data_IF_968951889014
#
_entry.id   IF_968951889014
#
_cell.length_a   1.000
_cell.length_b   1.000
_cell.length_c   1.000
_cell.angle_alpha   90.00
_cell.angle_beta   90.00
_cell.angle_gamma   90.00
#
_symmetry.space_group_name_H-M   'P 1'
#
loop_
_entity.id
_entity.type
_entity.pdbx_description
1 polymer ?
#
# COMPACT_ATOMS: atom_id res chain seq x y z
N UNK A 1 -6.52 -1.61 5.39
CA UNK A 1 -7.44 -2.84 4.79
C UNK A 1 -8.17 -4.03 5.51
N UNK A 2 -9.35 -4.00 5.36
CA UNK A 2 -10.05 -5.75 5.63
C UNK A 2 -10.54 -6.01 4.50
N UNK A 3 -9.87 -7.25 3.45
CA UNK A 3 -10.93 -7.43 2.82
C UNK A 3 -12.36 -8.72 3.04
N UNK A 4 -12.61 -8.90 2.10
CA UNK A 4 -13.96 -9.47 2.33
C UNK A 4 -13.56 -11.24 2.45
N UNK A 5 -14.48 -11.49 3.01
CA UNK A 5 -14.50 -12.92 4.01
C UNK A 5 -13.75 -14.07 3.27
N UNK A 6 -14.59 -14.10 1.97
CA UNK A 6 -14.30 -15.02 0.89
C UNK A 6 -12.55 -15.20 0.73
N UNK A 7 -11.88 -14.04 0.73
CA UNK A 7 -10.15 -13.69 0.44
C UNK A 7 -9.44 -13.67 2.03
N UNK A 8 -9.93 -14.47 2.83
CA UNK A 8 -9.24 -14.24 3.99
C UNK A 8 -8.34 -15.90 4.03
N UNK A 9 -7.14 -15.33 4.32
CA UNK A 9 -5.88 -16.36 4.58
C UNK A 9 -5.76 -17.54 3.25
N UNK A 10 -6.73 -17.38 2.15
CA UNK A 10 -6.34 -17.79 0.96
C UNK A 10 -5.24 -17.07 -0.10
N UNK A 11 -5.05 -15.94 -0.27
CA UNK A 11 -4.21 -15.08 -0.91
C UNK A 11 -3.01 -14.93 -1.02
N UNK A 12 -2.26 -14.49 -1.12
CA UNK A 12 -0.62 -13.86 -1.45
C UNK A 12 -0.27 -12.77 -1.26
N UNK A 13 0.25 -12.30 -0.50
CA UNK A 13 0.85 -10.59 -0.43
C UNK A 13 2.19 -10.89 -1.28
N UNK A 14 2.14 -9.65 -2.13
CA UNK A 14 3.27 -9.12 -2.83
C UNK A 14 3.93 -7.80 -2.37
N UNK A 15 4.84 -7.51 -2.51
CA UNK A 15 5.69 -6.22 -2.71
C UNK A 15 6.00 -5.34 -3.73
N UNK A 16 6.52 -4.68 -3.75
CA UNK A 16 7.06 -3.68 -5.40
C UNK A 16 8.47 -4.04 -5.23
N UNK A 17 9.11 -4.37 -6.29
CA UNK A 17 10.91 -4.69 -6.16
C UNK A 17 11.65 -3.82 -5.26
N UNK A 18 11.24 -2.58 -5.22
CA UNK A 18 11.77 -1.48 -3.63
C UNK A 18 11.85 -1.97 -2.97
N UNK A 19 11.47 -3.15 -2.21
CA UNK A 19 11.36 -3.89 -0.68
C UNK A 19 12.76 -3.52 -0.27
N UNK A 20 12.37 -3.42 1.57
CA UNK A 20 13.41 -3.10 2.00
C UNK A 20 13.12 -2.96 3.44
N UNK A 21 13.80 -3.36 4.65
CA UNK A 21 13.64 -3.29 6.15
C UNK A 21 12.65 -4.18 5.98
N UNK A 22 12.36 -5.60 5.83
CA UNK A 22 11.55 -6.84 5.72
C UNK A 22 11.92 -7.14 7.38
N UNK A 23 10.54 -7.53 8.10
CA UNK A 23 10.83 -8.68 9.11
C UNK A 23 9.70 -8.86 9.76
N UNK A 24 9.31 -10.16 10.41
CA UNK A 24 8.32 -10.71 11.03
C UNK A 24 7.73 -10.06 12.53
N UNK A 25 6.57 -10.11 12.84
CA UNK A 25 6.33 -9.89 14.56
C UNK A 25 5.03 -10.69 14.49
N UNK A 26 5.45 -11.64 15.16
CA UNK A 26 4.54 -12.85 15.20
C UNK A 26 3.76 -13.36 14.07
N UNK A 27 2.48 -13.28 13.73
CA UNK A 27 2.10 -13.46 12.71
C UNK A 27 1.76 -12.59 12.02
N UNK A 28 2.62 -11.24 12.05
CA UNK A 28 2.23 -9.87 10.86
C UNK A 28 3.76 -10.04 9.90
N UNK A 29 3.62 -9.83 9.04
CA UNK A 29 5.08 -9.23 8.06
C UNK A 29 5.09 -7.66 8.00
N UNK A 30 5.99 -7.11 7.92
CA UNK A 30 6.29 -5.60 7.43
C UNK A 30 7.67 -5.41 6.45
N UNK A 31 7.13 -4.59 5.42
CA UNK A 31 8.04 -4.34 4.86
C UNK A 31 8.02 -2.95 4.11
N UNK A 32 9.06 -2.12 3.92
CA UNK A 32 8.77 -1.11 2.92
C UNK A 32 8.65 -1.17 1.65
N UNK A 33 7.96 -0.58 0.84
CA UNK A 33 8.10 -0.51 -0.84
C UNK A 33 6.72 0.46 -0.86
N UNK A 34 6.87 0.68 -2.32
CA UNK A 34 6.46 1.35 -3.01
C UNK A 34 5.04 0.82 -2.84
N UNK A 35 4.44 -0.22 -3.08
CA UNK A 35 3.44 -0.93 -2.84
C UNK A 35 3.37 -1.94 -2.57
N UNK A 36 2.01 -2.40 -2.34
CA UNK A 36 2.05 -3.59 -1.60
C UNK A 36 0.26 -4.31 -1.82
N UNK A 37 0.85 -5.39 -2.42
CA UNK A 37 -0.59 -6.20 -3.25
C UNK A 37 -0.90 -6.94 -2.36
N UNK A 38 -2.10 -7.68 -2.60
CA UNK A 38 -3.18 -8.77 -2.53
C UNK A 38 -3.65 -9.69 -3.11
N UNK A 39 -3.35 -11.05 -3.91
CA UNK A 39 -3.68 -11.79 -4.25
C UNK A 39 -4.91 -13.05 -3.92
N UNK A 40 -5.63 -13.14 -4.19
CA UNK A 40 -6.17 -14.47 -3.92
C UNK A 40 -6.58 -15.61 -5.63
N UNK A 41 -5.85 -16.39 -5.55
CA UNK A 41 -6.00 -17.30 -6.75
C UNK A 41 -7.21 -18.14 -7.08
N UNK A 42 -8.41 -17.59 -6.86
CA UNK A 42 -9.36 -18.05 -6.39
C UNK A 42 -9.52 -19.19 -8.22
N UNK A 43 -9.73 -20.24 -8.56
CA UNK A 43 -10.44 -21.00 -9.67
C UNK A 43 -11.62 -19.98 -10.44
N UNK A 44 -12.69 -19.85 -9.65
CA UNK A 44 -13.39 -19.44 -9.91
C UNK A 44 -13.65 -17.73 -10.35
N UNK A 45 -13.30 -17.06 -9.26
CA UNK A 45 -13.47 -15.91 -8.60
C UNK A 45 -11.53 -14.91 -8.06
N UNK A 46 -10.66 -15.23 -9.40
CA UNK A 46 -9.75 -14.51 -8.75
C UNK A 46 -9.51 -13.34 -8.31
N UNK A 47 -8.94 -12.65 -7.77
CA UNK A 47 -9.38 -10.90 -7.34
C UNK A 47 -7.60 -10.61 -6.93
N UNK A 48 -7.08 -9.44 -7.10
CA UNK A 48 -6.38 -8.55 -6.91
C UNK A 48 -6.73 -7.56 -6.49
N UNK A 49 -5.75 -6.97 -5.23
CA UNK A 49 -6.14 -5.61 -4.64
C UNK A 49 -4.56 -5.01 -4.38
N UNK A 50 -4.17 -3.96 -4.58
CA UNK A 50 -3.08 -3.47 -4.49
C UNK A 50 -3.26 -2.04 -4.06
N UNK A 51 -2.38 -1.62 -2.80
CA UNK A 51 -2.39 -0.67 -2.11
C UNK A 51 -1.05 0.30 -2.28
N UNK A 52 -1.08 1.52 -2.79
CA UNK A 52 0.29 2.68 -3.42
C UNK A 52 0.64 3.75 -2.03
N UNK A 53 2.00 4.27 -2.24
CA UNK A 53 1.84 5.38 -1.21
C UNK A 53 2.46 5.82 -2.07
N UNK A 54 2.30 7.43 -2.07
CA UNK A 54 3.12 8.50 -3.16
C UNK A 54 4.62 8.32 -2.26
N UNK A 55 5.37 8.99 -3.42
CA UNK A 55 6.42 9.57 -2.17
C UNK A 55 6.90 10.70 -1.62
N UNK A 56 5.95 11.37 -1.56
CA UNK A 56 6.26 12.58 -0.86
C UNK A 56 5.36 12.31 0.65
N UNK A 57 5.13 11.30 1.07
CA UNK A 57 5.00 11.01 2.48
C UNK A 57 5.78 11.25 3.38
N UNK A 58 5.42 11.77 4.63
CA UNK A 58 6.09 12.11 5.04
C UNK A 58 7.69 11.06 5.53
N UNK A 59 7.71 10.03 5.12
CA UNK A 59 8.43 8.75 5.17
C UNK A 59 8.63 7.75 4.21
N UNK A 60 8.97 6.64 3.77
CA UNK A 60 8.42 5.52 3.12
C UNK A 60 7.72 4.85 4.49
N UNK A 61 6.60 4.39 3.37
CA UNK A 61 5.32 3.59 4.02
C UNK A 61 5.98 2.17 4.38
N UNK A 62 5.81 1.79 5.26
CA UNK A 62 5.68 0.03 6.01
C UNK A 62 4.29 -0.54 5.93
N UNK A 63 4.47 -1.25 5.18
CA UNK A 63 2.97 -2.10 4.74
C UNK A 63 3.19 -3.36 5.87
N UNK A 64 2.04 -3.20 6.93
CA UNK A 64 1.59 -3.88 8.02
C UNK A 64 0.86 -5.10 7.20
N UNK A 65 1.15 -6.36 7.16
CA UNK A 65 0.90 -7.73 6.57
C UNK A 65 -0.04 -8.96 7.51
N UNK A 66 -0.63 -9.20 7.15
CA UNK A 66 -1.19 -10.55 7.88
C UNK A 66 -2.12 -11.21 7.32
N UNK A 67 -2.37 -12.89 7.69
CA UNK A 67 -2.91 -13.47 6.97
C UNK A 67 -4.40 -14.37 7.80
N UNK A 68 -3.88 -13.90 9.40
CA UNK A 68 -4.17 -14.74 10.47
C UNK A 68 -4.49 -13.74 11.87
N UNK A 69 -5.69 -13.63 12.07
CA UNK A 69 -6.92 -14.64 12.14
C UNK A 69 -7.36 -14.30 10.60
N UNK A 70 -7.61 -13.51 9.97
CA UNK A 70 -7.80 -12.92 9.05
C UNK A 70 -6.85 -12.02 7.90
N UNK A 71 -6.61 -11.92 6.51
CA UNK A 71 -6.26 -11.15 5.64
C UNK A 71 -6.69 -9.59 5.80
N UNK A 72 -5.19 -8.89 6.04
CA UNK A 72 -5.26 -7.39 6.21
C UNK A 72 -4.30 -7.09 5.55
N UNK A 73 -3.88 -5.54 5.16
CA UNK A 73 -3.34 -4.92 4.72
C UNK A 73 -3.43 -3.32 5.08
N UNK A 74 -2.49 -2.83 5.46
CA UNK A 74 -2.52 -1.66 6.23
C UNK A 74 -0.98 -0.71 5.50
N UNK A 75 -1.07 0.54 5.11
CA UNK A 75 0.18 1.34 5.26
C UNK A 75 0.51 1.91 6.68
N UNK A 76 1.54 2.03 7.03
CA UNK A 76 1.69 2.88 8.49
C UNK A 76 2.90 3.48 8.08
N UNK A 77 3.38 4.56 9.07
CA UNK A 77 4.53 5.31 10.13
C UNK A 77 5.31 4.47 10.38
N UNK A 78 4.92 3.48 11.39
CA UNK A 78 5.59 3.01 12.15
C UNK A 78 6.10 3.88 13.43
N UNK A 79 4.71 5.00 13.52
CA UNK A 79 4.87 6.00 14.47
C UNK A 79 5.09 5.23 16.22
N UNK A 80 5.03 3.88 16.36
CA UNK A 80 4.93 3.67 17.87
C UNK A 80 6.80 3.55 18.15
N UNK A 81 7.45 2.97 17.22
CA UNK A 81 8.96 2.80 17.34
C UNK A 81 9.54 4.44 16.77
N UNK A 82 8.89 4.87 15.93
CA UNK A 82 9.42 6.37 15.03
C UNK A 82 8.40 7.62 15.33
N UNK A 83 8.43 8.00 16.19
CA UNK A 83 6.95 9.24 16.64
C UNK A 83 7.24 10.12 15.51
N UNK A 84 6.75 11.16 14.82
CA UNK A 84 6.87 12.35 14.13
C UNK A 84 6.12 13.42 15.21
N UNK A 85 7.00 14.59 15.70
CA UNK A 85 6.17 15.47 16.49
C UNK A 85 5.99 16.39 15.41
N UNK A 86 4.74 16.97 15.88
CA UNK A 86 3.83 18.18 14.76
C UNK A 86 3.98 19.22 15.95
N UNK A 87 4.56 20.35 15.17
CA UNK A 87 4.50 22.12 16.05
C UNK A 87 2.89 22.47 15.67
N UNK A 88 2.21 23.00 16.32
CA UNK A 88 1.44 23.65 16.19
C UNK A 88 1.39 24.26 14.87
N UNK A 89 -0.05 24.12 14.35
CA UNK A 89 0.02 24.57 13.22
C UNK A 89 0.57 24.30 11.78
N UNK A 90 1.42 23.03 12.28
CA UNK A 90 1.91 22.09 11.11
C UNK A 90 0.62 21.15 10.30
N UNK A 91 0.78 20.80 9.23
CA UNK A 91 -0.13 19.74 9.14
C UNK A 91 0.67 17.80 8.58
N UNK A 92 0.26 17.20 8.98
CA UNK A 92 0.92 16.24 8.44
C UNK A 92 -0.31 15.66 6.88
N UNK A 93 0.36 15.66 6.14
CA UNK A 93 -0.74 14.80 4.71
C UNK A 93 0.26 13.27 4.43
N UNK A 94 -0.85 12.53 4.26
CA UNK A 94 -0.30 11.22 3.66
C UNK A 94 -1.58 10.61 2.66
N UNK A 95 -1.30 10.18 1.51
CA UNK A 95 -1.62 9.99 0.40
C UNK A 95 -1.06 8.42 -0.05
N UNK A 96 -2.35 8.11 -0.50
CA UNK A 96 -2.40 6.44 -0.80
C UNK A 96 -3.19 5.92 -1.79
N UNK A 97 -2.65 5.36 -2.69
CA UNK A 97 -3.34 4.57 -3.79
C UNK A 97 -4.54 3.42 -3.73
N UNK A 98 -5.01 2.97 -4.50
CA UNK A 98 -6.07 1.88 -4.55
C UNK A 98 -6.71 1.25 -5.50
N UNK A 99 -5.71 0.18 -6.37
CA UNK A 99 -6.50 -0.46 -7.43
C UNK A 99 -6.60 -1.99 -7.26
N UNK A 100 -8.01 -2.19 -7.79
CA UNK A 100 -8.54 -3.40 -7.59
C UNK A 100 -8.47 -3.95 -9.01
N UNK A 101 -8.63 -5.22 -8.69
CA UNK A 101 -8.21 -6.25 -10.36
C UNK A 101 -9.70 -7.31 -10.31
N UNK A 102 -10.67 -7.45 -11.08
CA UNK A 102 -11.37 -8.98 -11.36
C UNK A 102 -10.33 -9.62 -11.85
N UNK A 103 -9.52 -10.58 -11.07
CA UNK A 103 -7.95 -11.39 -11.77
C UNK A 103 -6.89 -11.80 -11.02
N UNK A 104 -6.09 -12.61 -11.36
CA UNK A 104 -4.73 -12.26 -11.63
C UNK A 104 -3.83 -11.29 -12.25
N UNK A 105 -3.27 -10.64 -11.62
CA UNK A 105 -2.31 -9.69 -12.44
C UNK A 105 -1.02 -9.73 -11.89
N UNK A 106 -0.17 -9.48 -12.98
CA UNK A 106 1.41 -9.70 -12.80
C UNK A 106 1.84 -8.35 -11.91
N UNK A 107 2.97 -8.62 -11.12
CA UNK A 107 3.71 -7.51 -10.52
C UNK A 107 4.23 -5.99 -11.47
N UNK A 108 4.72 -6.44 -12.65
CA UNK A 108 4.19 -5.14 -13.59
C UNK A 108 3.43 -4.23 -14.12
N UNK A 109 2.23 -5.09 -14.08
CA UNK A 109 0.94 -5.08 -14.19
C UNK A 109 0.35 -3.66 -13.19
N UNK A 110 0.61 -4.16 -11.78
CA UNK A 110 0.38 -3.24 -10.64
C UNK A 110 1.13 -2.20 -10.67
N UNK A 111 2.94 -2.45 -11.30
CA UNK A 111 3.80 -1.43 -11.15
C UNK A 111 3.67 -0.05 -12.23
N UNK A 112 2.90 -0.41 -13.57
CA UNK A 112 2.34 0.12 -14.59
C UNK A 112 1.14 1.07 -13.88
N UNK A 113 0.19 0.46 -13.32
CA UNK A 113 -0.79 1.56 -12.53
C UNK A 113 -0.32 1.96 -11.24
N UNK A 114 0.63 1.77 -10.65
CA UNK A 114 1.12 2.71 -9.64
C UNK A 114 1.71 3.58 -10.24
N UNK A 115 2.73 3.68 -11.58
CA UNK A 115 3.48 4.66 -12.31
C UNK A 115 2.04 5.67 -12.62
N UNK A 116 0.86 5.41 -13.40
CA UNK A 116 0.22 6.27 -13.95
C UNK A 116 -0.51 6.67 -12.60
N UNK A 117 -0.76 5.82 -11.61
CA UNK A 117 -1.16 6.94 -10.41
C UNK A 117 -0.37 7.79 -9.88
N UNK A 118 0.83 7.64 -9.93
CA UNK A 118 1.88 9.03 -9.59
C UNK A 118 1.81 10.32 -10.36
N UNK A 119 1.69 9.58 -11.63
CA UNK A 119 2.23 10.97 -12.79
C UNK A 119 0.60 11.77 -12.12
N UNK A 120 -0.69 11.25 -12.30
CA UNK A 120 -2.03 11.97 -12.14
C UNK A 120 -1.70 12.40 -11.24
N UNK A 121 -1.11 12.01 -10.36
CA UNK A 121 -1.14 12.69 -8.64
C UNK A 121 -0.08 13.91 -8.58
N UNK A 122 1.18 14.20 -8.76
CA UNK A 122 2.19 14.70 -9.28
C UNK A 122 1.19 15.79 -10.27
N UNK A 123 0.87 16.04 -11.40
CA UNK A 123 0.10 17.01 -11.93
C UNK A 123 -0.97 17.92 -11.07
N UNK A 124 -2.28 16.98 -10.90
CA UNK A 124 -3.00 17.39 -9.27
C UNK A 124 -2.57 18.94 -8.69
N UNK A 125 -1.06 18.14 -8.21
CA UNK A 125 -0.71 18.96 -7.19
C UNK A 125 0.05 20.14 -7.99
N UNK A 126 1.04 20.04 -9.12
CA UNK A 126 1.61 20.96 -9.95
C UNK A 126 0.31 22.19 -10.46
N UNK A 127 -0.89 21.59 -10.60
CA UNK A 127 -2.14 22.35 -11.13
C UNK A 127 -2.91 23.08 -10.00
N UNK A 128 -2.46 22.75 -9.10
CA UNK A 128 -3.29 22.92 -7.36
C UNK A 128 -2.31 24.49 -7.15
N UNK A 129 -0.73 24.31 -7.31
CA UNK A 129 0.25 24.79 -6.50
C UNK A 129 0.02 26.55 -7.55
N UNK A 130 -0.39 26.13 -8.98
CA UNK A 130 -0.29 27.23 -9.81
C UNK A 130 -1.42 28.01 -9.48
N UNK A 131 -2.52 28.42 -8.60
CA UNK A 131 -4.15 28.72 -8.66
C UNK A 131 -3.89 29.11 -6.77
N UNK A 132 -2.74 29.87 -6.22
CA UNK A 132 -2.04 30.68 -5.03
C UNK A 132 -1.51 31.43 -5.67
#
# INVERSE_FOLDING_TARGET
MRFPVFMDKVGTFRFAADETGAFDDGPHHLAQAAWCAYTVADAEHPVTVAMFSAKENPRPTLWFTMLEPFSYLAGTFDLSRNPITLKADETLTAQYGLAAWDGEVSEQEIENVYKQWTEMTHEKRRNGLSKQ
#
